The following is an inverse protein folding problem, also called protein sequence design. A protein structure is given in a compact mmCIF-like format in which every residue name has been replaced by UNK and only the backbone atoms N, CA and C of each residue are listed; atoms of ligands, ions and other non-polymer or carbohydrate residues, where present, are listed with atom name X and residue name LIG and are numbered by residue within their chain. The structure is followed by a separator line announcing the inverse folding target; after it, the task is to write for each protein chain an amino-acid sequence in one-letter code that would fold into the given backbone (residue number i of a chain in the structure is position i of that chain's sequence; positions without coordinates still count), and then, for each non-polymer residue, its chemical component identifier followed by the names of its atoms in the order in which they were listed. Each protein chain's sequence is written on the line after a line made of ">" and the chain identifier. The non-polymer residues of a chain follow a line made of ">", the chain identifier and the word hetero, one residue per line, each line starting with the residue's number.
data_IF_375059449894
#
_entry.id   IF_375059449894
#
_cell.length_a   1.000
_cell.length_b   1.000
_cell.length_c   1.000
_cell.angle_alpha   90.00
_cell.angle_beta   90.00
_cell.angle_gamma   90.00
#
_symmetry.space_group_name_H-M   'P 1'
#
loop_
_entity.id
_entity.type
_entity.pdbx_description
1 polymer ?
#
# COMPACT_ATOMS: atom_id res chain seq x y z
N UNK A 1 -17.71 16.80 -10.91
CA UNK A 1 -17.02 15.57 -11.35
C UNK A 1 -16.11 15.36 -9.94
N UNK A 2 -16.69 14.30 -9.07
CA UNK A 2 -16.22 14.02 -7.87
C UNK A 2 -14.57 13.35 -8.54
N UNK A 3 -13.66 14.46 -8.43
CA UNK A 3 -12.14 13.95 -8.20
C UNK A 3 -11.84 12.76 -7.34
N UNK A 4 -11.28 11.38 -8.08
CA UNK A 4 -11.20 10.39 -7.31
C UNK A 4 -9.65 10.63 -6.53
N UNK A 5 -9.48 11.19 -5.04
CA UNK A 5 -7.92 11.20 -4.56
C UNK A 5 -7.27 10.04 -4.80
N UNK A 6 -6.08 10.44 -4.67
CA UNK A 6 -4.69 9.60 -4.65
C UNK A 6 -5.16 8.53 -3.74
N UNK A 7 -5.09 7.17 -3.23
CA UNK A 7 -5.06 6.64 -2.24
C UNK A 7 -4.55 4.90 -2.37
N UNK A 8 -4.13 4.91 -0.87
CA UNK A 8 -3.29 4.40 -0.18
C UNK A 8 -3.81 3.29 0.91
N UNK A 9 -4.32 2.08 0.26
CA UNK A 9 -5.37 1.75 1.89
C UNK A 9 -4.24 1.19 2.65
N UNK A 10 -5.38 0.77 4.06
CA UNK A 10 -4.82 -0.09 5.08
C UNK A 10 -4.03 -1.46 4.57
N UNK A 11 -2.88 -2.29 5.03
CA UNK A 11 -2.42 -3.47 4.68
C UNK A 11 -3.98 -4.17 5.50
N UNK A 12 -3.82 -5.01 4.19
CA UNK A 12 -5.24 -6.39 5.15
C UNK A 12 -4.43 -7.47 5.11
N UNK A 13 -4.60 -8.51 5.87
CA UNK A 13 -4.08 -9.93 6.07
C UNK A 13 -5.56 -10.73 6.44
N UNK A 14 -5.10 -12.03 5.37
CA UNK A 14 -6.12 -12.88 6.00
C UNK A 14 -5.14 -14.50 6.15
N UNK A 15 -6.11 -15.47 6.71
CA UNK A 15 -5.00 -16.08 7.29
C UNK A 15 -6.05 -17.41 6.39
N UNK A 16 -5.28 -18.22 6.05
CA UNK A 16 -5.94 -19.96 5.21
C UNK A 16 -5.56 -20.64 6.20
N UNK A 17 -6.75 -20.77 7.01
CA UNK A 17 -6.87 -22.11 8.08
C UNK A 17 -5.99 -22.27 8.80
N UNK A 18 -5.54 -23.09 9.54
CA UNK A 18 -5.10 -23.39 10.88
C UNK A 18 -3.44 -23.48 10.42
N UNK A 19 -3.25 -23.83 8.99
CA UNK A 19 -1.64 -23.97 8.90
C UNK A 19 -0.73 -22.66 9.20
N UNK A 20 -0.98 -21.41 9.05
CA UNK A 20 -0.95 -20.12 9.29
C UNK A 20 -0.40 -19.73 8.03
N UNK A 21 -0.65 -20.17 6.81
CA UNK A 21 -0.15 -19.61 5.77
C UNK A 21 -1.29 -18.94 5.78
N UNK A 22 -0.99 -17.39 4.98
CA UNK A 22 -1.81 -16.28 3.94
C UNK A 22 -1.38 -15.56 3.44
N UNK A 23 -1.79 -14.60 3.19
CA UNK A 23 -1.76 -13.51 2.50
C UNK A 23 -2.03 -11.72 3.50
N UNK A 24 -0.81 -11.19 2.43
CA UNK A 24 -1.07 -9.96 3.40
C UNK A 24 -0.61 -8.93 2.39
N UNK A 25 -1.40 -7.48 2.63
CA UNK A 25 -1.07 -6.87 1.16
C UNK A 25 -1.70 -4.86 0.96
N UNK A 26 -2.26 -4.40 0.64
CA UNK A 26 -2.42 -2.95 0.12
C UNK A 26 -2.64 -2.78 -1.05
N UNK A 27 -3.61 -1.79 -1.83
CA UNK A 27 -4.19 -1.73 -3.09
C UNK A 27 -3.61 -0.06 -2.90
N UNK A 28 -3.10 0.51 -4.13
CA UNK A 28 -2.71 2.28 -4.58
C UNK A 28 -4.15 2.44 -5.39
N UNK A 29 -4.21 3.20 -5.93
CA UNK A 29 -4.86 3.99 -6.67
C UNK A 29 -4.28 5.39 -6.83
N UNK A 30 -3.91 5.31 -8.13
CA UNK A 30 -3.50 7.36 -8.44
C UNK A 30 -4.32 7.44 -9.72
N UNK A 31 -4.79 8.92 -9.34
CA UNK A 31 -5.52 9.63 -10.32
C UNK A 31 -4.90 9.18 -12.28
N UNK A 32 -5.51 8.78 -13.15
CA UNK A 32 -5.04 8.27 -14.72
C UNK A 32 -4.40 7.08 -14.81
N UNK A 33 -3.65 6.70 -13.66
CA UNK A 33 -3.23 5.17 -13.50
C UNK A 33 -4.41 4.35 -12.97
N UNK A 34 -3.77 2.53 -13.46
CA UNK A 34 -4.48 1.45 -12.98
C UNK A 34 -4.36 1.21 -11.81
N UNK A 35 -4.95 0.49 -10.50
CA UNK A 35 -4.68 0.35 -9.81
C UNK A 35 -3.95 -1.00 -9.73
N UNK A 36 -2.98 -0.57 -8.45
CA UNK A 36 -1.82 -1.71 -8.38
C UNK A 36 -1.56 -2.43 -6.65
N UNK A 37 -2.15 -3.79 -6.96
CA UNK A 37 -1.92 -4.44 -5.73
C UNK A 37 -0.70 -4.93 -5.15
N UNK A 38 -0.53 -4.60 -3.77
CA UNK A 38 0.17 -5.04 -3.57
C UNK A 38 0.73 -6.61 -2.03
N UNK A 39 0.50 -7.46 -2.91
CA UNK A 39 -0.37 -8.52 -2.05
C UNK A 39 0.88 -9.43 -1.78
N UNK A 40 1.68 -10.16 -0.80
CA UNK A 40 2.80 -10.79 -0.83
C UNK A 40 2.23 -12.65 0.07
N UNK A 41 2.10 -13.51 -0.12
CA UNK A 41 1.90 -14.57 0.33
C UNK A 41 2.84 -15.09 1.39
N UNK A 42 2.39 -15.93 2.47
CA UNK A 42 3.34 -15.79 4.00
C UNK A 42 2.71 -17.31 4.25
N UNK A 43 3.69 -17.71 5.40
CA UNK A 43 3.54 -19.00 6.37
C UNK A 43 3.70 -18.11 7.40
N UNK A 44 3.47 -19.44 8.34
CA UNK A 44 3.61 -19.05 9.86
C UNK A 44 5.49 -18.19 10.18
N UNK A 45 6.06 -18.89 9.74
CA UNK A 45 7.51 -18.56 10.09
C UNK A 45 7.64 -17.28 9.25
N UNK A 46 7.30 -16.86 7.95
CA UNK A 46 7.18 -15.60 7.50
C UNK A 46 6.52 -14.33 7.10
N UNK A 47 5.24 -14.88 8.45
CA UNK A 47 4.31 -13.42 8.76
C UNK A 47 5.07 -12.42 8.81
N UNK A 48 5.36 -12.54 9.45
CA UNK A 48 6.46 -11.80 10.70
C UNK A 48 7.58 -10.37 9.41
N UNK A 49 8.39 -10.89 8.70
CA UNK A 49 9.24 -10.50 7.99
C UNK A 49 8.31 -9.88 6.48
N UNK A 50 6.90 -10.72 5.96
CA UNK A 50 6.00 -10.25 5.19
C UNK A 50 5.35 -8.73 5.61
N UNK A 51 4.69 -8.55 6.94
CA UNK A 51 4.37 -7.70 7.78
C UNK A 51 4.79 -6.57 7.54
N UNK A 52 6.55 -6.53 8.11
CA UNK A 52 7.56 -5.81 7.95
C UNK A 52 7.69 -5.23 6.69
N UNK A 53 7.87 -5.82 5.89
CA UNK A 53 8.13 -5.53 4.28
C UNK A 53 6.71 -4.58 3.63
N UNK A 54 5.72 -5.15 4.15
CA UNK A 54 4.33 -4.22 3.92
C UNK A 54 4.21 -2.97 4.54
N UNK A 55 4.83 -3.09 5.67
CA UNK A 55 4.89 -1.48 6.07
C UNK A 55 5.27 -0.71 5.82
N UNK A 56 6.84 -0.93 5.67
CA UNK A 56 7.96 -0.09 4.71
C UNK A 56 7.22 0.42 3.50
N UNK A 57 7.17 -0.46 2.76
CA UNK A 57 7.02 -0.15 1.29
C UNK A 57 5.84 0.98 1.40
N UNK A 58 4.47 0.28 2.42
CA UNK A 58 3.20 1.43 2.37
C UNK A 58 3.79 2.58 2.94
N UNK A 59 4.66 3.07 3.46
CA UNK A 59 4.93 3.90 4.51
C UNK A 59 5.51 4.80 3.32
N UNK A 60 7.10 4.70 2.28
CA UNK A 60 7.39 4.57 1.68
C UNK A 60 6.24 5.64 0.55
N UNK A 61 5.66 4.92 0.38
CA UNK A 61 4.69 4.91 -1.02
C UNK A 61 3.85 6.40 -0.33
N UNK A 62 3.40 6.27 0.79
CA UNK A 62 2.32 7.77 1.86
C UNK A 62 4.02 9.17 1.71
N UNK A 63 4.75 8.42 2.24
CA UNK A 63 5.99 10.09 2.17
C UNK A 63 6.36 10.51 0.53
N UNK A 64 6.17 9.55 -0.53
CA UNK A 64 6.53 10.09 -1.75
C UNK A 64 5.11 10.83 -2.17
N UNK A 65 3.61 10.41 -2.58
CA UNK A 65 2.72 11.12 -2.14
C UNK A 65 2.92 12.27 -1.72
N UNK A 66 2.89 12.41 -0.31
CA UNK A 66 2.59 13.51 0.28
C UNK A 66 3.69 14.73 0.01
N UNK A 67 5.01 14.35 -0.39
CA UNK A 67 6.00 15.13 -1.47
C UNK A 67 5.81 15.57 -2.53
N UNK A 68 5.20 14.51 -3.41
CA UNK A 68 4.93 15.29 -4.52
C UNK A 68 3.33 16.01 -4.57
N UNK A 69 2.78 15.85 -3.31
CA UNK A 69 1.58 17.07 -3.36
C UNK A 69 2.17 18.20 -2.79
N UNK A 70 2.93 18.33 -1.98
CA UNK A 70 4.05 19.72 -1.69
C UNK A 70 4.36 19.92 -3.01
N UNK A 71 4.86 19.61 -3.88
CA UNK A 71 6.10 20.15 -4.94
C UNK A 71 4.95 20.77 -5.94
N UNK A 72 3.66 20.29 -6.26
CA UNK A 72 2.59 21.03 -6.97
C UNK A 72 1.95 21.54 -6.41
N UNK A 73 2.36 22.08 -5.03
CA UNK A 73 1.67 22.96 -4.52
C UNK A 73 2.28 24.43 -4.61
N UNK A 74 3.64 24.07 -4.59
CA UNK A 74 4.89 25.25 -4.59
C UNK A 74 4.80 25.87 -5.81
N UNK A 75 4.61 25.19 -7.19
CA UNK A 75 4.51 25.45 -8.40
C UNK A 75 3.50 26.43 -9.24
N UNK A 76 3.22 27.11 -7.72
CA UNK A 76 1.46 28.16 -8.48
C UNK A 76 1.83 29.51 -7.75
N UNK A 77 3.28 29.80 -7.94
CA UNK A 77 3.61 31.68 -8.13
C UNK A 77 4.24 32.36 -8.93
#
# INVERSE_FOLDING_TARGET
>A
MNKVKDYISPIFEHILGDSGRGFAGFTVHQQGKPFANNIRLFNKETRTSVMEELHKLRKELIEARDLASMINQGDTL
#
